data_IF_475896921767
#
_entry.id   IF_475896921767
#
_cell.length_a   1.000
_cell.length_b   1.000
_cell.length_c   1.000
_cell.angle_alpha   90.00
_cell.angle_beta   90.00
_cell.angle_gamma   90.00
#
_symmetry.space_group_name_H-M   'P 1'
#
loop_
_entity.id
_entity.type
_entity.pdbx_description
1 polymer ?
#
# COMPACT_ATOMS: atom_id res chain seq x y z
N UNK A 1 -1.02 -15.06 -33.48
CA UNK A 1 -1.80 -15.38 -32.28
C UNK A 1 -3.07 -15.49 -32.08
N UNK A 2 -3.69 -16.14 -31.59
CA UNK A 2 -5.59 -15.98 -31.43
C UNK A 2 -5.98 -15.22 -30.63
N UNK A 3 -6.82 -14.23 -30.77
CA UNK A 3 -7.53 -13.19 -30.44
C UNK A 3 -7.11 -13.49 -28.40
N UNK A 4 -8.41 -14.85 -28.56
CA UNK A 4 -8.33 -15.60 -27.31
C UNK A 4 -6.94 -15.67 -26.37
N UNK A 5 -5.94 -15.62 -26.93
CA UNK A 5 -4.16 -15.81 -25.98
C UNK A 5 -4.13 -14.64 -25.63
N UNK A 6 -4.23 -13.36 -26.61
CA UNK A 6 -3.99 -12.59 -25.81
C UNK A 6 -4.59 -11.78 -25.20
N UNK A 7 -5.95 -11.94 -24.77
CA UNK A 7 -6.60 -11.68 -23.69
C UNK A 7 -6.26 -12.22 -22.63
N UNK A 8 -6.33 -13.49 -22.68
CA UNK A 8 -5.20 -14.49 -21.44
C UNK A 8 -4.61 -13.95 -20.84
N UNK A 9 -2.99 -13.45 -21.94
CA UNK A 9 -1.97 -13.24 -21.38
C UNK A 9 -2.08 -11.55 -21.18
N UNK A 10 -2.73 -10.61 -21.46
CA UNK A 10 -2.87 -9.46 -20.82
C UNK A 10 -3.33 -9.34 -19.26
N UNK A 11 -4.97 -10.69 -19.22
CA UNK A 11 -5.13 -10.72 -18.16
C UNK A 11 -4.63 -10.81 -16.97
N UNK A 12 -3.56 -12.16 -17.38
CA UNK A 12 -2.31 -12.55 -16.37
C UNK A 12 -1.79 -11.17 -15.84
N UNK A 13 -1.19 -10.35 -16.61
CA UNK A 13 -0.22 -9.44 -16.93
C UNK A 13 -0.84 -8.24 -15.91
N UNK A 14 -1.85 -8.00 -16.23
CA UNK A 14 -2.81 -6.99 -14.86
C UNK A 14 -3.07 -7.63 -13.69
N UNK A 15 -3.71 -8.70 -13.66
CA UNK A 15 -3.86 -9.43 -12.35
C UNK A 15 -2.24 -9.36 -11.25
N UNK A 16 -0.84 -9.80 -12.16
CA UNK A 16 -0.01 -10.26 -11.70
C UNK A 16 0.29 -8.81 -10.96
N UNK A 17 0.25 -7.71 -11.91
CA UNK A 17 0.26 -6.09 -11.77
C UNK A 17 -0.18 -5.36 -10.43
N UNK A 18 -1.55 -5.94 -10.11
CA UNK A 18 -2.62 -5.83 -9.09
C UNK A 18 -1.80 -6.47 -7.73
N UNK A 19 -1.43 -7.29 -7.71
CA UNK A 19 -1.34 -8.03 -6.59
C UNK A 19 -0.23 -7.68 -5.51
N UNK A 20 0.73 -6.85 -5.96
CA UNK A 20 1.42 -5.76 -4.84
C UNK A 20 0.79 -4.74 -4.17
N UNK A 21 0.43 -4.15 -5.22
CA UNK A 21 -0.50 -3.11 -4.67
C UNK A 21 -2.18 -3.66 -3.34
N UNK A 22 -2.42 -4.12 -3.74
CA UNK A 22 -3.83 -4.98 -2.88
C UNK A 22 -2.88 -5.63 -1.67
N UNK A 23 -1.71 -6.07 -1.89
CA UNK A 23 -1.37 -6.85 -0.81
C UNK A 23 -0.67 -5.95 0.21
N UNK A 24 -0.01 -4.98 -0.41
CA UNK A 24 0.41 -3.46 0.62
C UNK A 24 -0.89 -2.89 1.34
N UNK A 25 -1.79 -2.58 -0.05
CA UNK A 25 -3.22 -1.86 0.66
C UNK A 25 -3.83 -2.97 2.11
N UNK A 26 -3.87 -4.07 1.79
CA UNK A 26 -4.51 -4.66 3.15
C UNK A 26 -3.71 -4.61 4.19
N UNK A 27 -2.47 -4.74 4.12
CA UNK A 27 -1.66 -4.68 5.44
C UNK A 27 -1.36 -3.09 6.03
N UNK A 28 -1.43 -2.00 4.91
CA UNK A 28 -1.70 -0.55 5.66
C UNK A 28 -3.38 -0.92 6.50
N UNK A 29 -4.39 -0.95 5.96
CA UNK A 29 -5.54 -1.18 6.82
C UNK A 29 -5.66 -2.30 7.71
N UNK A 30 -4.91 -3.21 7.78
CA UNK A 30 -4.90 -4.06 8.59
C UNK A 30 -4.39 -3.71 10.30
N UNK A 31 -2.68 -2.77 9.72
CA UNK A 31 -1.98 -2.19 10.55
C UNK A 31 -3.43 -1.14 12.00
N UNK A 32 -4.06 -0.69 10.62
CA UNK A 32 -4.90 0.80 11.57
C UNK A 32 -5.83 0.25 12.46
N UNK A 33 -6.48 -1.12 11.67
CA UNK A 33 -7.31 -1.67 12.35
C UNK A 33 -6.80 -2.35 13.81
N UNK A 34 -6.08 -2.84 13.65
CA UNK A 34 -5.23 -3.02 15.20
C UNK A 34 -4.75 -2.39 16.15
N UNK A 35 -4.21 -0.88 15.70
CA UNK A 35 -4.06 0.29 15.95
C UNK A 35 -5.37 0.80 17.23
N UNK A 36 -6.46 0.93 16.28
CA UNK A 36 -7.55 0.89 16.98
C UNK A 36 -8.40 -0.34 17.83
N UNK A 37 -8.06 -1.04 17.31
CA UNK A 37 -8.57 -2.35 18.26
C UNK A 37 -7.89 -2.58 19.97
N UNK A 38 -6.54 -2.65 19.52
CA UNK A 38 -5.70 -2.63 20.65
C UNK A 38 -5.90 -1.38 21.50
N UNK A 39 -5.86 -0.02 21.20
CA UNK A 39 -6.28 0.62 21.67
C UNK A 39 -4.33 1.84 21.97
N UNK A 40 -3.56 1.16 20.85
CA UNK A 40 -2.48 1.77 20.85
C UNK A 40 -1.85 3.10 19.92
N UNK A 41 -1.08 3.58 20.01
CA UNK A 41 -0.39 4.83 19.14
C UNK A 41 0.67 3.91 18.50
N UNK A 42 0.33 4.11 17.24
CA UNK A 42 1.62 3.17 16.75
C UNK A 42 2.14 4.34 15.79
N UNK A 43 1.76 6.00 16.01
CA UNK A 43 2.45 6.92 15.65
C UNK A 43 4.46 7.29 15.99
N UNK A 44 4.23 6.62 17.02
CA UNK A 44 5.91 5.88 17.51
C UNK A 44 6.77 5.46 16.28
N UNK A 45 6.33 4.30 15.75
CA UNK A 45 6.79 4.02 14.32
C UNK A 45 6.76 4.80 13.00
N UNK A 46 6.60 6.30 13.32
CA UNK A 46 6.60 7.15 11.94
C UNK A 46 7.76 7.97 11.95
N UNK A 47 7.78 8.72 11.08
CA UNK A 47 8.88 9.70 10.76
C UNK A 47 9.00 10.62 12.15
N UNK A 48 9.98 10.90 12.93
CA UNK A 48 10.39 11.79 13.38
C UNK A 48 11.63 12.65 13.35
N UNK A 49 11.08 14.02 12.84
CA UNK A 49 12.06 14.64 12.25
C UNK A 49 13.12 15.07 13.10
N UNK A 50 15.14 14.99 12.90
CA UNK A 50 15.95 15.49 13.90
C UNK A 50 15.77 14.21 15.17
N UNK A 51 15.19 13.10 14.79
CA UNK A 51 15.35 12.05 16.15
C UNK A 51 15.82 10.91 15.61
N UNK A 52 17.17 10.50 16.08
CA UNK A 52 17.66 8.92 15.29
C UNK A 52 16.24 7.71 15.91
N UNK A 53 15.45 8.40 16.76
CA UNK A 53 14.70 6.97 16.86
C UNK A 53 13.33 7.23 16.14
N UNK A 54 12.90 8.24 15.66
CA UNK A 54 12.72 8.46 14.07
C UNK A 54 13.29 7.29 12.95
N UNK A 55 14.24 6.89 12.94
CA UNK A 55 14.91 6.33 11.78
C UNK A 55 13.86 5.03 11.40
N UNK A 56 13.86 4.57 11.98
CA UNK A 56 12.50 3.23 11.82
C UNK A 56 11.43 3.59 10.75
N UNK A 57 10.77 5.35 11.33
CA UNK A 57 9.79 5.24 10.12
C UNK A 57 10.02 6.09 9.04
N UNK A 58 11.31 5.94 8.15
CA UNK A 58 11.50 6.40 7.17
C UNK A 58 11.29 5.13 6.30
N UNK A 59 10.83 4.04 7.11
CA UNK A 59 10.96 2.51 6.61
C UNK A 59 9.14 2.47 6.46
N UNK A 60 8.79 2.82 7.61
CA UNK A 60 7.74 2.06 8.49
C UNK A 60 6.44 2.83 7.79
N UNK A 61 6.79 4.55 7.92
CA UNK A 61 5.55 5.39 7.24
C UNK A 61 4.57 5.09 6.61
N UNK A 62 5.27 4.61 5.32
CA UNK A 62 3.91 4.04 3.84
C UNK A 62 2.59 3.35 5.11
N UNK A 63 3.13 2.49 5.92
CA UNK A 63 2.13 1.65 6.65
C UNK A 63 1.14 1.92 7.67
N UNK A 64 2.17 3.40 8.39
CA UNK A 64 1.27 4.12 9.65
C UNK A 64 0.54 5.21 9.00
N UNK A 65 -0.78 5.14 9.36
CA UNK A 65 -1.30 6.73 9.07
C UNK A 65 -2.42 7.21 10.20
N UNK A 66 -2.08 8.76 10.57
CA UNK A 66 -2.72 9.42 11.47
C UNK A 66 -4.13 9.39 11.55
N UNK A 67 -5.02 9.01 10.96
CA UNK A 67 -6.71 8.56 10.75
C UNK A 67 -6.87 8.00 9.46
N UNK A 68 -8.12 7.77 10.28
CA UNK A 68 -9.44 7.26 9.06
C UNK A 68 -9.31 7.55 8.30
N UNK A 69 -9.45 8.91 7.72
CA UNK A 69 -9.31 10.24 6.70
C UNK A 69 -8.62 10.09 5.60
N UNK A 70 -7.44 9.81 6.41
CA UNK A 70 -5.90 10.11 5.67
C UNK A 70 -5.98 8.48 5.16
N UNK A 71 -5.54 7.21 5.71
CA UNK A 71 -5.62 5.69 4.63
C UNK A 71 -6.64 5.95 4.01
N UNK A 72 -8.07 6.28 3.50
CA UNK A 72 -8.81 6.38 3.02
C UNK A 72 -8.49 7.31 1.58
N UNK A 73 -8.40 8.38 1.58
CA UNK A 73 -7.88 9.24 0.67
C UNK A 73 -6.41 8.54 0.01
N UNK A 74 -6.11 8.15 0.52
CA UNK A 74 -4.77 7.56 0.01
C UNK A 74 -5.16 6.40 -0.85
N UNK A 75 -6.30 5.30 -0.38
CA UNK A 75 -6.13 4.05 -0.98
C UNK A 75 -6.93 3.72 -2.35
N UNK A 76 -7.16 4.84 -3.05
CA UNK A 76 -7.79 5.21 -3.96
C UNK A 76 -6.46 5.43 -5.09
N UNK A 77 -5.80 6.75 -4.87
CA UNK A 77 -4.74 6.63 -5.40
C UNK A 77 -3.39 5.95 -5.58
N UNK A 78 -3.06 5.18 -4.35
CA UNK A 78 -1.97 4.34 -4.39
C UNK A 78 -2.65 3.36 -5.03
N UNK A 79 -3.53 2.38 -4.84
CA UNK A 79 -4.12 1.20 -6.03
C UNK A 79 -4.12 1.66 -7.53
N UNK A 80 -4.49 2.66 -7.45
CA UNK A 80 -4.47 2.66 -8.83
C UNK A 80 -2.88 3.19 -9.43
N UNK A 81 -2.12 4.01 -9.11
CA UNK A 81 -0.49 4.49 -9.35
C UNK A 81 0.19 3.37 -9.49
N UNK A 82 -0.03 2.60 -8.13
CA UNK A 82 1.05 1.39 -7.81
C UNK A 82 0.37 0.47 -8.66
N UNK A 83 -0.47 0.31 -9.24
CA UNK A 83 -0.67 -1.21 -10.19
C UNK A 83 -0.61 -0.41 -11.62
N UNK A 84 -1.05 0.90 -11.88
CA UNK A 84 -0.19 1.63 -13.13
C UNK A 84 1.74 1.16 -13.62
N UNK A 85 2.23 1.54 -12.03
CA UNK A 85 3.80 1.74 -12.14
C UNK A 85 3.87 -0.16 -12.32
N UNK A 86 3.62 -1.28 -11.77
CA UNK A 86 3.89 -2.18 -12.03
C UNK A 86 3.25 -2.76 -13.34
N UNK A 87 2.08 -2.38 -14.05
CA UNK A 87 1.59 -2.74 -15.11
C UNK A 87 2.30 -2.44 -16.05
N UNK A 88 2.99 -1.15 -16.14
CA UNK A 88 4.15 -0.59 -17.59
C UNK A 88 5.50 -0.93 -17.07
N UNK A 89 5.89 -0.58 -16.04
CA UNK A 89 7.39 -0.74 -15.92
C UNK A 89 7.81 -2.50 -15.04
N UNK A 90 7.11 -3.22 -15.87
CA UNK A 90 7.56 -4.64 -15.44
C UNK A 90 8.47 -5.03 -16.05
#
# INVERSE_FOLDING_TARGET
MNGRQNMKIERKRFVAALLPPVYLLVFMWLVKIFEVLLKTDVGFLGVHPLSLDGLPGILLMPFIHGGWSHLMANTVPFLVLSTALFYFYR
#
